data_IF_855885864943
#
_entry.id   IF_855885864943
#
_cell.length_a   1.000
_cell.length_b   1.000
_cell.length_c   1.000
_cell.angle_alpha   90.00
_cell.angle_beta   90.00
_cell.angle_gamma   90.00
#
_symmetry.space_group_name_H-M   'P 1'
#
loop_
_entity.id
_entity.type
_entity.pdbx_description
1 polymer ?
#
# COMPACT_ATOMS: atom_id res chain seq x y z
N UNK A 1 16.44 -21.75 28.10
CA UNK A 1 15.57 -20.52 26.83
C UNK A 1 14.50 -20.47 26.99
N UNK A 2 13.84 -19.48 27.88
CA UNK A 2 12.27 -18.96 27.79
C UNK A 2 11.86 -18.62 26.92
N UNK A 3 10.70 -19.17 25.91
CA UNK A 3 10.03 -18.15 24.58
C UNK A 3 9.15 -17.48 25.68
N UNK A 4 9.44 -16.56 25.11
CA UNK A 4 8.87 -14.79 26.03
C UNK A 4 7.47 -14.91 24.59
N UNK A 5 6.34 -15.34 24.77
CA UNK A 5 5.15 -15.13 24.06
C UNK A 5 4.69 -13.85 24.52
N UNK A 6 5.27 -12.86 23.20
CA UNK A 6 4.17 -11.88 23.28
C UNK A 6 2.50 -11.86 23.60
N UNK A 7 2.30 -11.24 24.71
CA UNK A 7 0.71 -11.51 25.32
C UNK A 7 0.38 -10.00 24.52
N UNK A 8 -0.41 -10.34 23.17
CA UNK A 8 -1.27 -9.79 22.45
C UNK A 8 -2.14 -8.85 22.84
N UNK A 9 -2.23 -8.02 23.00
CA UNK A 9 -3.74 -6.92 23.99
C UNK A 9 -5.01 -7.21 23.57
N UNK A 10 -6.10 -7.19 24.13
CA UNK A 10 -7.62 -7.26 23.29
C UNK A 10 -7.59 -5.98 22.79
N UNK A 11 -7.02 -4.92 23.09
CA UNK A 11 -7.10 -3.98 22.48
C UNK A 11 -6.20 -3.60 21.11
N UNK A 12 -5.18 -4.55 20.70
CA UNK A 12 -4.59 -4.77 19.60
C UNK A 12 -5.54 -5.55 18.67
N UNK A 13 -5.61 -6.87 18.81
CA UNK A 13 -6.83 -7.41 18.66
C UNK A 13 -7.48 -6.95 17.56
N UNK A 14 -8.15 -6.25 18.51
CA UNK A 14 -9.26 -5.07 17.95
C UNK A 14 -9.52 -4.18 17.23
N UNK A 15 -7.94 -3.36 17.72
CA UNK A 15 -7.58 -2.81 16.31
C UNK A 15 -7.05 -3.57 15.04
N UNK A 16 -6.85 -3.98 15.17
CA UNK A 16 -6.06 -5.33 13.75
C UNK A 16 -7.37 -5.94 13.27
N UNK A 17 -8.22 -6.19 13.91
CA UNK A 17 -9.77 -6.63 13.32
C UNK A 17 -10.98 -5.17 12.87
N UNK A 18 -10.25 -4.07 12.86
CA UNK A 18 -11.13 -2.44 12.41
C UNK A 18 -10.19 -2.22 11.54
N UNK A 19 -9.02 -2.11 11.29
CA UNK A 19 -8.20 -2.39 10.18
C UNK A 19 -8.33 -2.87 9.00
N UNK A 20 -8.53 -4.18 9.26
CA UNK A 20 -8.73 -5.36 7.96
C UNK A 20 -10.31 -4.70 7.57
N UNK A 21 -11.35 -4.77 8.37
CA UNK A 21 -12.27 -4.46 7.77
C UNK A 21 -12.49 -2.69 7.00
N UNK A 22 -11.53 -1.99 7.59
CA UNK A 22 -11.33 -0.61 7.20
C UNK A 22 -10.51 -0.59 6.10
N UNK A 23 -9.92 -1.48 5.26
CA UNK A 23 -9.25 -2.08 4.48
C UNK A 23 -10.57 -2.55 3.11
N UNK A 24 -10.85 -3.68 3.72
CA UNK A 24 -12.22 -4.26 2.67
C UNK A 24 -13.03 -3.12 2.23
N UNK A 25 -13.26 -1.75 3.10
CA UNK A 25 -14.26 -0.96 2.48
C UNK A 25 -13.39 0.04 1.74
N UNK A 26 -12.47 0.60 1.83
CA UNK A 26 -10.83 1.25 1.44
C UNK A 26 -10.95 1.10 -0.33
N UNK A 27 -11.05 -0.61 0.21
CA UNK A 27 -10.61 -0.99 -1.49
C UNK A 27 -11.84 -1.26 -2.38
N UNK A 28 -13.26 -1.08 -1.91
CA UNK A 28 -14.10 -1.30 -2.55
C UNK A 28 -14.86 0.26 -3.48
N UNK A 29 -14.67 1.02 -1.92
CA UNK A 29 -15.59 2.13 -1.98
C UNK A 29 -14.93 3.17 -1.92
N UNK A 30 -13.53 3.00 -1.72
CA UNK A 30 -12.19 3.95 -1.91
C UNK A 30 -12.01 4.87 -0.19
N UNK A 31 -11.52 5.76 -0.19
CA UNK A 31 -10.89 6.13 1.64
C UNK A 31 -11.94 6.78 2.09
N UNK A 32 -12.72 7.74 1.20
CA UNK A 32 -13.75 8.62 1.03
C UNK A 32 -14.91 7.11 1.87
N UNK A 33 -15.07 6.27 1.75
CA UNK A 33 -16.07 5.51 1.92
C UNK A 33 -15.94 5.01 3.76
N UNK A 34 -14.58 5.15 4.01
CA UNK A 34 -14.15 4.35 5.44
C UNK A 34 -14.35 5.94 6.44
N UNK A 35 -15.42 5.36 6.97
CA UNK A 35 -16.19 6.28 8.55
C UNK A 35 -16.02 5.20 9.62
N UNK A 36 -16.40 5.88 10.66
CA UNK A 36 -16.70 5.42 11.86
C UNK A 36 -17.74 4.46 11.82
N UNK A 37 -19.25 4.92 11.20
CA UNK A 37 -20.33 4.39 11.27
C UNK A 37 -20.32 2.81 10.57
N UNK A 38 -19.96 3.22 9.60
CA UNK A 38 -19.77 1.69 8.25
C UNK A 38 -19.02 0.73 9.30
N UNK A 39 -17.88 1.27 9.46
CA UNK A 39 -16.98 -0.23 10.37
C UNK A 39 -17.57 -0.64 11.76
N UNK A 40 -18.31 0.60 12.69
CA UNK A 40 -19.11 0.35 13.88
C UNK A 40 -20.38 -0.84 13.44
N UNK A 41 -21.00 -0.51 11.96
CA UNK A 41 -21.71 -1.18 12.01
C UNK A 41 -21.50 -2.65 11.61
N UNK A 42 -20.51 -2.92 10.63
CA UNK A 42 -19.92 -3.97 9.95
C UNK A 42 -18.87 -4.71 10.99
N UNK A 43 -18.40 -4.61 12.39
CA UNK A 43 -18.44 -4.95 13.63
C UNK A 43 -19.02 -5.34 14.77
N UNK A 44 -20.08 -4.82 14.69
CA UNK A 44 -20.89 -4.92 15.98
C UNK A 44 -20.54 -3.92 17.20
N UNK A 45 -19.65 -3.03 16.95
CA UNK A 45 -19.07 -2.42 17.83
C UNK A 45 -19.91 -0.72 17.95
N UNK A 46 -19.98 -0.38 18.79
CA UNK A 46 -20.31 1.25 19.20
C UNK A 46 -18.99 2.09 18.51
N UNK A 47 -19.93 3.24 17.90
CA UNK A 47 -18.92 4.47 16.76
C UNK A 47 -18.17 4.54 18.15
N UNK A 48 -18.51 4.66 19.59
CA UNK A 48 -17.15 5.11 20.57
C UNK A 48 -15.88 4.67 20.63
N UNK A 49 -16.64 3.15 20.20
CA UNK A 49 -15.75 1.92 20.59
C UNK A 49 -14.42 1.72 19.49
N UNK A 50 -15.17 2.61 18.30
CA UNK A 50 -14.44 2.11 16.92
C UNK A 50 -13.22 3.83 17.39
N UNK A 51 -14.21 4.82 17.70
CA UNK A 51 -13.13 6.02 17.89
C UNK A 51 -11.92 6.08 18.48
N UNK A 52 -12.29 5.17 20.09
CA UNK A 52 -11.33 5.47 21.02
C UNK A 52 -9.93 4.74 20.51
N UNK A 53 -10.10 3.86 19.22
CA UNK A 53 -9.20 3.34 18.88
C UNK A 53 -7.71 4.04 18.06
N UNK A 54 -8.47 5.20 17.38
CA UNK A 54 -7.76 6.19 16.17
C UNK A 54 -7.53 7.80 16.46
N UNK A 55 -9.09 8.01 17.63
CA UNK A 55 -8.90 9.72 18.02
C UNK A 55 -9.73 10.30 16.89
N UNK A 56 -9.29 10.15 15.41
CA UNK A 56 -10.31 10.72 14.52
C UNK A 56 -10.42 9.89 13.20
N UNK A 57 -11.23 10.39 12.53
CA UNK A 57 -11.15 9.71 10.99
C UNK A 57 -9.78 9.47 9.74
N UNK A 58 -9.22 10.69 10.24
CA UNK A 58 -8.02 11.36 9.47
C UNK A 58 -6.89 10.34 10.02
N UNK A 59 -6.27 9.95 11.44
CA UNK A 59 -5.71 8.81 12.14
C UNK A 59 -6.12 7.08 12.12
N UNK A 60 -7.37 7.30 11.42
CA UNK A 60 -8.09 6.03 10.75
C UNK A 60 -7.63 5.75 9.75
N UNK A 61 -7.66 6.88 8.40
CA UNK A 61 -7.57 6.71 7.17
C UNK A 61 -5.53 6.71 6.60
N UNK A 62 -4.92 7.75 8.25
CA UNK A 62 -3.49 7.17 7.70
C UNK A 62 -2.87 5.68 7.91
N UNK A 63 -3.47 5.15 9.49
CA UNK A 63 -3.64 4.01 9.40
C UNK A 63 -3.97 2.82 8.81
N UNK A 64 -4.92 3.23 8.11
CA UNK A 64 -5.32 2.38 6.79
C UNK A 64 -4.60 2.22 6.03
N UNK A 65 -3.50 3.89 5.44
CA UNK A 65 -2.68 3.69 4.51
C UNK A 65 -1.65 2.86 4.84
N UNK A 66 -0.84 3.35 6.07
CA UNK A 66 -0.01 2.54 6.61
C UNK A 66 0.09 0.45 6.47
N UNK A 67 -1.29 0.38 6.85
CA UNK A 67 -1.24 -0.95 6.91
C UNK A 67 -1.49 -1.53 5.49
N UNK A 68 -2.29 -0.81 4.35
CA UNK A 68 -1.67 -1.60 2.81
C UNK A 68 -0.60 -1.34 2.47
N UNK A 69 0.05 -0.65 2.72
CA UNK A 69 1.82 -0.33 1.97
C UNK A 69 2.48 -1.49 2.93
N UNK A 70 1.83 -1.55 4.53
CA UNK A 70 2.49 -3.16 5.05
C UNK A 70 2.28 -4.61 4.13
N UNK A 71 1.00 -4.68 3.61
CA UNK A 71 0.42 -5.80 2.38
C UNK A 71 1.00 -5.82 1.71
N UNK A 72 0.90 -4.33 0.50
CA UNK A 72 1.61 -4.02 -0.02
C UNK A 72 3.01 -4.43 -0.60
N UNK A 73 4.13 -3.80 0.24
CA UNK A 73 5.82 -4.44 0.29
C UNK A 73 5.63 -5.60 0.54
N UNK A 74 4.89 -6.46 1.53
CA UNK A 74 5.04 -8.40 2.26
C UNK A 74 4.97 -8.99 0.88
N UNK A 75 3.70 -8.50 -0.25
CA UNK A 75 3.73 -9.43 -1.46
C UNK A 75 4.27 -8.80 -2.38
N UNK A 76 4.74 -7.74 -2.39
CA UNK A 76 5.22 -7.41 -3.78
C UNK A 76 7.04 -7.27 -3.79
N UNK A 77 7.67 -6.96 -2.74
CA UNK A 77 8.93 -6.52 -2.32
C UNK A 77 9.74 -7.85 -1.75
N UNK A 78 9.42 -8.26 -0.33
CA UNK A 78 10.07 -9.44 0.16
C UNK A 78 9.79 -10.71 -0.28
N UNK A 79 8.86 -10.91 -1.28
CA UNK A 79 9.76 -12.56 -1.79
C UNK A 79 10.92 -12.29 -3.24
N UNK A 80 10.50 -10.84 -3.50
CA UNK A 80 11.90 -10.71 -4.37
C UNK A 80 12.72 -10.15 -3.64
N UNK A 81 13.36 -9.43 -2.58
CA UNK A 81 14.22 -9.95 -1.76
C UNK A 81 15.13 -10.74 -1.73
N UNK A 82 14.88 -12.73 -2.04
CA UNK A 82 15.47 -13.67 -1.64
C UNK A 82 16.15 -13.76 -3.17
N UNK A 83 15.65 -12.88 -3.89
CA UNK A 83 16.56 -13.02 -5.23
C UNK A 83 17.89 -12.24 -4.76
N UNK A 84 18.55 -11.84 -5.70
CA UNK A 84 19.90 -11.29 -6.23
C UNK A 84 19.66 -10.18 -6.70
N UNK A 85 20.47 -8.39 -6.24
CA UNK A 85 20.31 -7.71 -6.96
C UNK A 85 20.30 -7.63 -8.17
N UNK A 86 20.15 -6.76 -9.04
CA UNK A 86 19.84 -6.77 -10.67
C UNK A 86 18.76 -6.73 -11.40
N UNK A 87 18.81 -7.42 -12.31
CA UNK A 87 17.20 -7.91 -13.15
C UNK A 87 16.45 -8.70 -12.92
N UNK A 88 17.01 -9.60 -12.35
CA UNK A 88 16.16 -10.84 -11.81
C UNK A 88 15.27 -10.68 -10.65
N UNK A 89 15.94 -9.70 -10.02
CA UNK A 89 15.16 -9.02 -8.60
C UNK A 89 14.02 -8.02 -9.46
N UNK A 90 14.37 -7.14 -9.71
CA UNK A 90 13.67 -6.24 -10.88
C UNK A 90 12.52 -7.00 -11.70
N UNK A 91 12.92 -7.86 -12.33
CA UNK A 91 11.81 -9.18 -12.99
C UNK A 91 10.14 -9.24 -11.76
N UNK A 92 10.86 -9.73 -10.66
CA UNK A 92 10.27 -10.60 -9.37
C UNK A 92 9.50 -9.29 -8.71
N UNK A 93 9.69 -8.16 -8.95
CA UNK A 93 9.32 -7.00 -8.01
C UNK A 93 7.68 -6.68 -9.28
N UNK A 94 8.35 -6.26 -10.02
CA UNK A 94 7.57 -5.86 -11.40
C UNK A 94 6.23 -7.08 -11.55
N UNK A 95 6.86 -8.29 -11.80
CA UNK A 95 5.75 -9.63 -12.09
C UNK A 95 4.67 -9.38 -10.73
N UNK A 96 5.31 -9.32 -9.21
CA UNK A 96 4.98 -9.52 -8.03
C UNK A 96 3.60 -8.26 -8.10
N UNK A 97 4.10 -6.94 -8.43
CA UNK A 97 3.28 -5.61 -9.00
C UNK A 97 2.40 -6.12 -9.33
N UNK A 98 2.41 -6.16 -10.69
CA UNK A 98 1.46 -6.48 -11.44
C UNK A 98 0.51 -7.80 -11.60
N UNK A 99 0.48 -8.64 -10.69
CA UNK A 99 -0.36 -10.26 -10.48
C UNK A 99 -1.11 -9.21 -9.30
N UNK A 100 -0.65 -8.32 -8.27
CA UNK A 100 -1.22 -7.72 -7.48
C UNK A 100 -2.47 -6.58 -7.64
N UNK A 101 -2.03 -6.46 -8.97
CA UNK A 101 -2.75 -4.97 -9.49
C UNK A 101 -3.93 -6.34 -10.18
N UNK A 102 -3.15 -6.83 -10.79
CA UNK A 102 -4.78 -8.00 -11.65
C UNK A 102 -5.53 -8.81 -10.44
N UNK A 103 -4.87 -8.84 -9.62
CA UNK A 103 -5.74 -9.50 -8.08
C UNK A 103 -6.59 -8.39 -7.26
N UNK A 104 -6.31 -6.55 -7.49
CA UNK A 104 -7.35 -5.47 -7.20
C UNK A 104 -8.31 -5.81 -7.97
N UNK A 105 -8.02 -5.75 -9.51
CA UNK A 105 -9.23 -5.47 -10.34
C UNK A 105 -10.81 -5.14 -10.29
N UNK A 106 -10.61 -6.53 -8.87
CA UNK A 106 -12.68 -6.36 -8.94
C UNK A 106 -12.49 -5.58 -7.20
N UNK A 107 -11.56 -5.08 -7.08
CA UNK A 107 -11.82 -4.04 -5.34
C UNK A 107 -10.99 -2.95 -5.23
N UNK A 108 -10.15 -2.71 -6.63
CA UNK A 108 -9.55 -1.38 -6.93
C UNK A 108 -8.06 -1.49 -6.02
N UNK A 109 -7.12 -0.69 -6.83
CA UNK A 109 -5.60 -0.28 -5.75
C UNK A 109 -5.80 0.87 -5.39
N UNK A 110 -5.63 0.94 -4.10
CA UNK A 110 -5.98 2.16 -2.75
C UNK A 110 -4.73 3.00 -3.36
N UNK A 111 -3.49 2.94 -3.64
CA UNK A 111 -3.07 4.19 -4.08
C UNK A 111 -3.05 4.70 -5.25
N UNK A 112 -4.15 3.85 -6.13
CA UNK A 112 -4.35 4.55 -7.83
C UNK A 112 -6.06 5.78 -7.27
N UNK A 113 -6.57 4.55 -6.56
CA UNK A 113 -8.32 5.14 -6.10
C UNK A 113 -7.63 6.16 -5.27
N UNK A 114 -6.91 6.54 -4.21
CA UNK A 114 -6.81 7.40 -3.00
C UNK A 114 -6.08 8.24 -3.60
N UNK A 115 -5.06 8.23 -4.66
CA UNK A 115 -4.43 9.40 -5.68
C UNK A 115 -5.68 10.45 -6.27
N UNK A 116 -6.62 9.69 -6.68
CA UNK A 116 -7.67 10.15 -7.51
C UNK A 116 -8.86 10.80 -6.55
N UNK A 117 -8.85 10.62 -5.67
CA UNK A 117 -9.52 11.05 -4.53
C UNK A 117 -9.06 12.09 -3.64
N UNK A 118 -7.77 12.37 -3.60
CA UNK A 118 -7.14 13.26 -2.41
C UNK A 118 -6.13 14.02 -3.46
N UNK A 119 -6.33 14.14 -5.04
CA UNK A 119 -5.62 15.06 -5.38
C UNK A 119 -6.01 16.39 -5.15
N UNK A 120 -6.92 17.15 -5.53
CA UNK A 120 -7.13 18.55 -4.74
C UNK A 120 -7.70 18.57 -3.49
N UNK A 121 -7.34 17.37 -2.57
CA UNK A 121 -8.04 17.90 -0.83
C UNK A 121 -6.76 17.80 -0.23
N UNK A 122 -6.23 19.02 -0.18
CA UNK A 122 -4.73 19.27 0.87
C UNK A 122 -5.20 18.60 2.50
N UNK A 123 -3.73 18.55 2.84
CA UNK A 123 -4.42 17.86 4.44
C UNK A 123 -3.16 16.48 4.66
N UNK A 124 -3.33 16.30 5.89
CA UNK A 124 -2.47 14.47 6.73
C UNK A 124 -2.99 13.69 5.53
N UNK A 125 -4.21 13.26 5.61
CA UNK A 125 -4.04 11.80 4.67
C UNK A 125 -3.29 12.03 3.55
N UNK A 126 -3.68 13.18 2.22
CA UNK A 126 -2.82 13.61 1.00
C UNK A 126 -1.18 13.42 1.35
N UNK A 127 -0.83 13.92 2.31
CA UNK A 127 0.75 14.03 2.74
C UNK A 127 1.10 12.24 2.77
N UNK A 128 0.38 11.64 3.66
CA UNK A 128 0.78 10.39 3.84
C UNK A 128 0.46 9.59 2.73
N UNK A 129 -0.35 9.65 1.87
CA UNK A 129 -0.40 8.94 0.44
C UNK A 129 0.78 8.99 -0.65
N UNK A 130 1.08 10.48 -0.88
CA UNK A 130 2.00 11.05 -1.54
C UNK A 130 3.49 10.81 -0.57
N UNK A 131 3.57 10.55 0.68
CA UNK A 131 4.48 9.85 1.30
C UNK A 131 5.32 8.33 0.79
N UNK A 132 4.09 7.74 1.08
CA UNK A 132 4.30 6.47 0.56
C UNK A 132 3.99 6.02 -1.10
N UNK A 133 3.57 6.73 -1.86
CA UNK A 133 4.19 6.40 -3.11
C UNK A 133 4.76 6.88 -3.60
N UNK A 134 5.74 8.01 -3.04
CA UNK A 134 7.16 8.46 -3.39
C UNK A 134 8.26 7.58 -2.73
N UNK A 135 7.50 6.51 -1.14
CA UNK A 135 8.30 5.67 -0.79
C UNK A 135 8.63 4.39 -1.95
N UNK A 136 7.15 4.36 -2.45
CA UNK A 136 7.61 3.17 -3.46
C UNK A 136 7.87 3.04 -4.83
N UNK A 137 8.02 4.74 -5.24
CA UNK A 137 8.80 4.79 -6.13
C UNK A 137 10.32 4.87 -6.39
N UNK A 138 10.91 5.16 -5.13
CA UNK A 138 12.12 5.34 -3.96
C UNK A 138 12.31 3.78 -4.23
N UNK A 139 11.96 2.69 -4.06
CA UNK A 139 12.40 1.40 -4.48
C UNK A 139 12.35 0.66 -5.59
N UNK A 140 11.86 1.37 -6.56
CA UNK A 140 11.76 1.22 -7.92
C UNK A 140 13.02 1.77 -8.90
N UNK A 141 13.45 2.86 -8.34
CA UNK A 141 14.55 3.60 -8.59
C UNK A 141 15.72 2.91 -8.10
N UNK A 142 15.40 2.50 -7.17
CA UNK A 142 16.70 1.93 -7.06
C UNK A 142 17.10 0.48 -7.02
N UNK A 143 15.66 -0.18 -7.52
CA UNK A 143 15.93 -1.34 -8.45
C UNK A 143 16.95 -1.82 -9.85
N UNK A 144 15.97 -0.71 -10.16
CA UNK A 144 16.79 -0.06 -11.94
C UNK A 144 18.08 -0.06 -11.59
N UNK A 145 18.12 1.09 -10.63
CA UNK A 145 19.90 1.70 -10.68
C UNK A 145 20.92 0.15 -9.89
N UNK A 146 20.07 -0.84 -9.63
CA UNK A 146 21.27 -1.88 -8.84
C UNK A 146 21.06 -2.57 -10.62
N UNK A 147 20.59 -2.46 -11.25
CA UNK A 147 20.58 -3.24 -12.97
C UNK A 147 21.69 -2.15 -13.99
N UNK A 148 21.54 -1.12 -13.64
CA UNK A 148 22.42 -0.13 -14.33
C UNK A 148 23.78 -0.75 -13.99
N UNK A 149 24.31 -0.36 -12.25
CA UNK A 149 25.45 -1.00 -11.75
C UNK A 149 25.69 -2.27 -11.90
N UNK A 150 25.03 -3.48 -12.11
CA UNK A 150 25.78 -4.71 -12.81
C UNK A 150 25.77 -5.14 -14.20
N UNK A 151 25.81 -3.44 -14.99
CA UNK A 151 26.00 -4.04 -16.64
C UNK A 151 25.12 -4.61 -16.92
N UNK A 152 23.81 -5.32 -16.31
CA UNK A 152 22.51 -5.18 -17.15
C UNK A 152 21.72 -4.49 -17.97
N UNK A 153 21.49 -3.19 -17.44
CA UNK A 153 21.44 -2.03 -18.31
C UNK A 153 22.56 -1.25 -18.69
N UNK A 154 22.02 -0.52 -19.29
CA UNK A 154 23.17 0.62 -20.15
C UNK A 154 23.25 2.03 -19.11
N UNK A 155 24.40 2.44 -19.11
CA UNK A 155 25.04 3.58 -18.03
C UNK A 155 23.84 5.17 -18.47
N UNK A 156 23.67 4.71 -19.60
CA UNK A 156 22.40 5.97 -19.82
C UNK A 156 21.12 6.29 -19.81
N UNK A 157 20.61 4.44 -19.41
CA UNK A 157 19.44 4.24 -18.96
C UNK A 157 18.17 5.09 -18.60
N UNK A 158 17.13 6.29 -18.78
CA UNK A 158 16.57 7.45 -18.13
C UNK A 158 15.83 6.34 -16.97
N UNK A 159 16.10 6.29 -15.90
CA UNK A 159 15.51 5.71 -14.73
C UNK A 159 14.05 6.76 -14.92
N UNK A 160 14.41 7.35 -14.46
CA UNK A 160 12.59 8.31 -14.76
C UNK A 160 11.40 8.07 -15.49
N UNK A 161 12.35 8.23 -16.71
CA UNK A 161 11.20 7.86 -17.75
C UNK A 161 10.69 6.45 -17.91
N UNK A 162 11.75 5.43 -17.94
CA UNK A 162 11.14 3.72 -16.80
C UNK A 162 9.98 3.96 -16.23
N UNK A 163 10.27 5.15 -14.84
CA UNK A 163 8.95 4.99 -13.72
C UNK A 163 8.10 5.35 -14.24
N UNK A 164 7.94 6.40 -15.46
CA UNK A 164 6.45 7.03 -15.78
C UNK A 164 6.37 6.53 -16.67
N UNK A 165 6.64 5.13 -17.48
CA UNK A 165 6.27 4.67 -18.07
C UNK A 165 5.77 3.18 -17.55
N UNK A 166 6.26 2.64 -16.15
CA UNK A 166 5.95 1.82 -15.35
C UNK A 166 4.21 2.19 -14.81
N UNK A 167 4.19 3.75 -14.15
CA UNK A 167 2.94 4.03 -13.99
C UNK A 167 1.78 3.92 -14.57
N UNK A 168 2.10 4.64 -15.94
CA UNK A 168 1.01 4.84 -17.28
C UNK A 168 0.87 2.95 -17.61
N UNK A 169 1.52 2.24 -17.61
CA UNK A 169 1.18 0.46 -17.94
C UNK A 169 0.38 0.25 -17.00
N UNK A 170 0.57 0.44 -15.19
CA UNK A 170 -0.29 -0.04 -14.14
C UNK A 170 -1.70 1.29 -14.07
N UNK A 171 -1.40 2.04 -14.48
CA UNK A 171 -2.82 2.81 -14.95
C UNK A 171 -3.63 2.18 -15.84
N UNK A 172 -2.95 1.89 -16.95
CA UNK A 172 -3.61 1.55 -18.09
C UNK A 172 -4.60 -0.26 -17.67
N UNK A 173 -3.85 -0.86 -16.70
CA UNK A 173 -4.02 -1.88 -16.79
C UNK A 173 -4.98 -1.94 -15.59
N UNK A 174 -5.29 -1.56 -15.14
CA UNK A 174 -6.45 -0.96 -14.08
C UNK A 174 -7.82 -0.71 -14.43
N UNK A 175 -7.73 -0.03 -15.34
CA UNK A 175 -8.83 0.43 -16.54
C UNK A 175 -9.47 -0.72 -17.22
N UNK A 176 -8.49 -1.24 -17.48
CA UNK A 176 -9.02 -2.84 -18.67
C UNK A 176 -9.89 -4.02 -17.92
#
# INVERSE_FOLDING_TARGET
>A
MTKERAHVRKGDLTRAAILDVALDVASRDGLEGVTIGILADRLDMSKSGVFSHFGSRDELLIEVLKEYETRFLADILKPALALPRGLERLRAILHNWFNKLGQETEHGCLYISGAVEYDDRPGVVRDELVGLMTAWEEQLRRAIRYCIDSGEFREDTPIDLMIFELYGLTLGFHQS
#
